data_IF_543659252135
#
_entry.id   IF_543659252135
#
_cell.length_a   1.000
_cell.length_b   1.000
_cell.length_c   1.000
_cell.angle_alpha   90.00
_cell.angle_beta   90.00
_cell.angle_gamma   90.00
#
_symmetry.space_group_name_H-M   'P 1'
#
loop_
_entity.id
_entity.type
_entity.pdbx_description
1 polymer ?
#
# COMPACT_ATOMS: atom_id res chain seq x y z
N UNK A 1 -9.50 10.89 8.17
CA UNK A 1 -9.48 9.55 7.24
C UNK A 1 -8.44 8.36 7.69
N UNK A 2 -9.09 7.25 8.14
CA UNK A 2 -8.13 5.92 8.00
C UNK A 2 -8.20 5.52 7.38
N UNK A 3 -6.63 5.31 7.04
CA UNK A 3 -5.95 4.75 5.69
C UNK A 3 -6.51 2.98 6.48
N UNK A 4 -6.88 2.24 5.88
CA UNK A 4 -7.21 0.96 6.33
C UNK A 4 -5.85 -0.31 6.03
N UNK A 5 -5.04 -0.51 6.77
CA UNK A 5 -3.96 -1.05 6.81
C UNK A 5 -3.86 -2.45 6.99
N UNK A 6 -3.21 -3.00 6.14
CA UNK A 6 -3.29 -4.53 5.76
C UNK A 6 -2.13 -5.13 6.57
N UNK A 7 -2.65 -5.72 7.75
CA UNK A 7 -1.76 -6.90 8.88
C UNK A 7 -1.50 -8.48 8.53
N UNK A 8 -2.38 -8.74 7.63
CA UNK A 8 -2.23 -9.81 7.68
C UNK A 8 -1.89 -10.61 6.01
N UNK A 9 -0.29 -11.61 6.59
CA UNK A 9 0.58 -11.67 5.86
C UNK A 9 -0.01 -12.37 4.21
N UNK A 10 -1.20 -13.18 4.82
CA UNK A 10 -1.74 -14.05 3.60
C UNK A 10 -2.29 -13.07 2.11
N UNK A 11 -2.65 -11.22 2.76
CA UNK A 11 -2.79 -10.61 1.99
C UNK A 11 -1.53 -10.08 1.25
N UNK A 12 -0.48 -9.46 1.77
CA UNK A 12 0.89 -9.65 1.12
C UNK A 12 0.94 -10.35 -0.06
N UNK A 13 1.36 -11.55 0.26
CA UNK A 13 1.47 -12.82 -0.38
C UNK A 13 0.50 -13.01 -1.56
N UNK A 14 -1.01 -12.65 -1.14
CA UNK A 14 -1.40 -12.98 -2.31
C UNK A 14 -1.95 -11.41 -3.46
N UNK A 15 -1.31 -10.32 -3.26
CA UNK A 15 -1.11 -9.16 -3.42
C UNK A 15 0.27 -9.63 -4.64
N UNK A 16 1.28 -10.00 -4.14
CA UNK A 16 2.71 -9.73 -4.78
C UNK A 16 2.57 -11.36 -6.10
N UNK A 17 1.12 -12.54 -5.71
CA UNK A 17 1.48 -13.71 -6.71
C UNK A 17 0.01 -13.01 -7.65
N UNK A 18 -0.55 -12.30 -7.67
CA UNK A 18 -1.83 -12.07 -8.35
C UNK A 18 -2.03 -10.64 -8.72
N UNK A 19 -1.59 -9.72 -8.37
CA UNK A 19 -1.69 -8.19 -8.09
C UNK A 19 -0.95 -7.33 -9.56
N UNK A 20 -1.13 -6.55 -10.10
CA UNK A 20 -0.83 -5.86 -11.30
C UNK A 20 0.42 -4.85 -10.33
N UNK A 21 1.57 -5.12 -11.27
CA UNK A 21 2.79 -4.31 -11.20
C UNK A 21 3.44 -2.92 -11.35
N UNK A 22 3.45 -2.00 -10.79
CA UNK A 22 4.10 -0.55 -11.48
C UNK A 22 5.59 -0.28 -10.89
N UNK A 23 6.68 -0.52 -11.31
CA UNK A 23 8.08 -0.41 -10.67
C UNK A 23 8.35 0.89 -11.58
N UNK A 24 8.86 1.64 -10.66
CA UNK A 24 9.75 3.06 -10.37
C UNK A 24 10.80 3.30 -9.78
N UNK A 25 11.95 3.78 -10.08
CA UNK A 25 13.34 3.78 -9.75
C UNK A 25 13.35 3.97 -7.95
N UNK A 26 12.58 4.41 -7.36
CA UNK A 26 12.14 4.30 -6.12
C UNK A 26 11.64 3.80 -5.51
N UNK A 27 10.47 3.16 -5.97
CA UNK A 27 9.15 2.53 -5.47
C UNK A 27 8.57 1.50 -6.31
N UNK A 28 8.15 0.27 -6.17
CA UNK A 28 7.55 -0.60 -6.53
C UNK A 28 5.93 -0.86 -5.82
N UNK A 29 5.13 -0.41 -6.94
CA UNK A 29 3.82 -0.65 -5.90
C UNK A 29 3.09 -1.95 -6.81
N UNK A 30 2.28 -2.49 -5.89
CA UNK A 30 1.51 -3.79 -6.48
C UNK A 30 -0.03 -3.13 -6.02
N UNK A 31 -0.36 -3.64 -6.96
CA UNK A 31 -2.44 -3.00 -7.10
C UNK A 31 -3.11 -4.30 -7.59
N UNK A 32 -4.06 -4.84 -6.30
CA UNK A 32 -4.72 -6.66 -6.44
C UNK A 32 -5.99 -5.71 -6.34
N UNK A 33 -7.09 -5.87 -7.13
CA UNK A 33 -8.63 -5.60 -7.46
C UNK A 33 -9.19 -6.42 -6.48
N UNK A 34 -9.48 -6.38 -5.08
CA UNK A 34 -10.28 -7.35 -4.81
C UNK A 34 -11.95 -7.25 -5.08
N UNK A 35 -12.83 -8.60 -5.17
CA UNK A 35 -14.10 -8.18 -5.85
C UNK A 35 -15.10 -7.71 -4.57
N UNK A 36 -14.69 -7.80 -3.31
CA UNK A 36 -15.26 -7.78 -2.15
C UNK A 36 -15.20 -6.03 -1.60
N UNK A 37 -16.07 -4.79 -2.72
CA UNK A 37 -16.32 -4.07 -2.70
C UNK A 37 -16.44 -3.10 -0.74
N UNK A 38 -16.57 -3.61 -0.11
CA UNK A 38 -16.97 -3.39 1.15
C UNK A 38 -16.43 -3.27 1.82
N UNK A 39 -15.06 -3.40 1.88
CA UNK A 39 -14.15 -2.82 2.83
C UNK A 39 -12.98 -2.17 2.55
N UNK A 40 -13.47 -1.48 1.50
CA UNK A 40 -12.32 0.07 0.76
C UNK A 40 -10.99 -0.17 0.57
N UNK A 41 -10.37 0.59 -0.66
CA UNK A 41 -8.93 0.32 -0.46
C UNK A 41 -7.85 0.01 0.84
N UNK A 42 -7.36 -1.08 0.94
CA UNK A 42 -6.66 -1.04 1.85
C UNK A 42 -4.60 -1.43 1.46
N UNK A 43 -3.92 -0.77 2.18
CA UNK A 43 -2.58 -0.50 1.73
C UNK A 43 -1.92 -1.44 2.81
N UNK A 44 -0.85 -2.41 2.31
CA UNK A 44 0.20 -2.45 3.10
C UNK A 44 1.74 -1.33 2.58
N UNK A 45 2.71 -1.48 3.49
CA UNK A 45 3.52 -0.74 3.14
C UNK A 45 5.10 -1.72 3.86
N UNK A 46 5.97 -2.43 2.50
CA UNK A 46 6.86 -2.69 2.86
C UNK A 46 8.32 -2.11 2.26
N UNK A 47 8.57 -1.69 3.27
CA UNK A 47 10.36 -1.45 3.58
C UNK A 47 11.47 -2.76 3.26
N UNK A 48 12.07 -2.42 2.38
CA UNK A 48 13.41 -4.18 2.65
C UNK A 48 14.76 -3.25 3.60
N UNK A 49 15.19 -4.29 4.32
CA UNK A 49 16.27 -4.53 5.34
C UNK A 49 17.46 -3.40 4.70
N UNK A 50 17.63 -3.78 3.63
CA UNK A 50 18.49 -3.34 2.90
C UNK A 50 18.58 -1.49 2.95
N UNK A 51 17.46 -0.73 3.32
CA UNK A 51 17.38 0.49 3.61
C UNK A 51 18.28 1.22 4.92
N UNK A 52 18.20 0.27 5.71
CA UNK A 52 18.98 0.69 6.98
C UNK A 52 18.13 0.73 8.42
N UNK A 53 18.63 1.07 8.95
CA UNK A 53 18.23 1.13 10.44
C UNK A 53 16.70 0.75 10.41
N UNK A 54 16.42 0.95 11.96
CA UNK A 54 14.62 0.87 11.88
C UNK A 54 14.43 1.85 12.10
N UNK A 55 15.17 3.38 12.50
CA UNK A 55 14.69 4.94 12.46
C UNK A 55 14.52 5.15 10.65
N UNK A 56 15.81 4.49 10.10
CA UNK A 56 15.76 5.00 8.47
C UNK A 56 13.91 4.27 7.91
N UNK A 57 14.28 3.30 8.11
CA UNK A 57 12.99 2.54 7.91
C UNK A 57 11.65 3.12 8.33
N UNK A 58 11.65 3.48 9.64
CA UNK A 58 10.01 4.03 10.58
C UNK A 58 10.33 5.60 9.29
N UNK A 59 11.13 6.38 8.95
CA UNK A 59 10.99 7.71 8.74
C UNK A 59 10.69 7.32 7.27
N UNK A 60 11.31 6.24 6.07
CA UNK A 60 10.34 6.20 4.88
C UNK A 60 9.14 5.95 5.19
N UNK A 61 8.35 5.20 5.97
CA UNK A 61 7.17 4.12 6.13
C UNK A 61 6.58 5.47 6.53
N UNK A 62 6.67 6.27 7.42
CA UNK A 62 6.17 7.85 7.66
C UNK A 62 6.15 8.24 6.13
N UNK A 63 6.72 8.93 5.64
CA UNK A 63 6.88 9.95 4.38
C UNK A 63 5.80 9.20 3.24
N UNK A 64 5.85 7.46 3.50
CA UNK A 64 5.07 6.60 2.11
C UNK A 64 3.68 7.41 2.59
N UNK A 65 3.55 7.09 3.99
CA UNK A 65 2.11 7.01 4.35
C UNK A 65 1.15 8.64 4.33
N UNK A 66 1.93 9.37 4.66
CA UNK A 66 1.21 11.20 4.51
C UNK A 66 1.40 10.97 2.73
N UNK A 67 2.26 10.86 1.63
CA UNK A 67 1.99 10.51 0.07
C UNK A 67 1.04 9.66 0.14
N UNK A 68 0.75 8.81 0.55
CA UNK A 68 -0.47 8.24 0.06
C UNK A 68 -1.62 9.20 0.89
N UNK A 69 -1.52 9.47 2.21
CA UNK A 69 -3.09 10.44 2.67
C UNK A 69 -3.00 11.05 1.21
N UNK A 70 -2.32 11.99 1.04
CA UNK A 70 -2.36 13.33 0.12
C UNK A 70 -3.00 12.58 -1.24
N UNK A 71 -2.82 11.73 -1.79
CA UNK A 71 -3.08 10.67 -2.56
C UNK A 71 -4.51 10.28 -2.66
N UNK A 72 -5.08 9.95 -1.91
CA UNK A 72 -6.37 9.67 -1.49
C UNK A 72 -7.00 10.41 -1.43
N UNK A 73 -6.94 11.65 -0.73
CA UNK A 73 -7.38 12.99 -0.70
C UNK A 73 -7.57 13.01 -1.93
N UNK A 74 -6.89 13.71 -2.36
CA UNK A 74 -6.79 14.26 -4.06
C UNK A 74 -7.78 13.18 -5.22
N UNK A 75 -8.16 11.95 -4.60
CA UNK A 75 -8.82 10.86 -5.82
C UNK A 75 -10.09 10.12 -4.55
N UNK A 76 -11.05 10.68 -4.04
CA UNK A 76 -11.84 9.45 -3.47
C UNK A 76 -12.31 8.38 -4.21
N UNK A 77 -12.37 8.29 -5.24
CA UNK A 77 -12.97 6.88 -6.39
C UNK A 77 -11.96 6.08 -5.65
N UNK A 78 -11.11 6.27 -5.24
CA UNK A 78 -9.67 5.10 -5.20
C UNK A 78 -10.42 4.51 -3.79
N UNK A 79 -10.88 4.95 -2.85
CA UNK A 79 -11.32 4.62 -1.63
C UNK A 79 -12.68 3.54 -1.86
N UNK A 80 -13.34 3.62 -2.90
CA UNK A 80 -14.69 3.10 -3.57
C UNK A 80 -14.14 2.14 -4.32
N UNK A 81 -12.82 1.89 -5.02
CA UNK A 81 -12.66 0.58 -5.96
C UNK A 81 -12.25 -0.84 -5.21
N UNK A 82 -11.78 -0.38 -3.96
CA UNK A 82 -12.17 -2.08 -3.56
C UNK A 82 -10.60 -2.90 -3.91
N UNK A 83 -9.56 -2.83 -3.27
CA UNK A 83 -8.53 -3.18 -3.08
C UNK A 83 -7.49 -3.96 -2.38
N UNK A 84 -6.20 -4.60 -2.55
CA UNK A 84 -5.09 -4.32 -2.02
C UNK A 84 -4.14 -3.28 -2.20
N UNK A 85 -3.25 -2.76 -1.77
CA UNK A 85 -1.86 -2.38 -2.21
C UNK A 85 -0.67 -1.88 -1.61
N UNK A 86 0.44 -2.24 -1.98
CA UNK A 86 1.80 -2.71 -1.68
C UNK A 86 2.85 -1.97 -1.66
#
# INVERSE_FOLDING_TARGET
MKINTIRENHLFTRTYKKGKTSVQKPLVVYFLKDSRRSTGLRVGLTVNKKLGGAVERNRVRRILREAFRTIVLAYPELQQSGGLMI
#
